data_IF_138997716393
#
_entry.id   IF_138997716393
#
_cell.length_a   1.000
_cell.length_b   1.000
_cell.length_c   1.000
_cell.angle_alpha   90.00
_cell.angle_beta   90.00
_cell.angle_gamma   90.00
#
_symmetry.space_group_name_H-M   'P 1'
#
loop_
_entity.id
_entity.type
_entity.pdbx_description
1 polymer ?
#
# COMPACT_ATOMS: atom_id res chain seq x y z
N UNK A 1 -2.33 -9.10 -12.62
CA UNK A 1 -1.20 -10.24 -13.33
C UNK A 1 -0.21 -9.75 -12.09
N UNK A 2 0.54 -10.49 -11.47
CA UNK A 2 1.71 -10.37 -10.71
C UNK A 2 2.54 -10.64 -11.75
N UNK A 3 3.62 -9.49 -11.74
CA UNK A 3 4.81 -9.55 -12.72
C UNK A 3 5.87 -9.90 -12.01
N UNK A 4 6.28 -11.52 -12.39
CA UNK A 4 7.95 -11.99 -11.83
C UNK A 4 8.87 -11.29 -11.92
N UNK A 5 9.39 -11.41 -10.47
CA UNK A 5 10.39 -10.69 -10.01
C UNK A 5 11.46 -11.15 -11.01
N UNK A 6 11.97 -11.95 -12.13
CA UNK A 6 12.86 -11.81 -13.07
C UNK A 6 12.55 -10.72 -14.11
N UNK A 7 10.94 -10.54 -13.92
CA UNK A 7 11.12 -9.61 -15.43
C UNK A 7 11.43 -8.06 -15.24
N UNK A 8 11.10 -7.71 -14.13
CA UNK A 8 11.85 -6.42 -13.36
C UNK A 8 13.11 -6.37 -13.35
N UNK A 9 14.04 -7.51 -13.14
CA UNK A 9 15.35 -7.21 -13.23
C UNK A 9 15.92 -7.46 -14.47
N UNK A 10 14.80 -8.18 -16.04
CA UNK A 10 15.52 -7.98 -17.45
C UNK A 10 15.11 -7.29 -17.90
N UNK A 11 14.37 -5.93 -17.29
CA UNK A 11 13.45 -4.58 -17.73
C UNK A 11 14.91 -3.36 -17.60
N UNK A 12 15.51 -3.77 -16.16
CA UNK A 12 16.30 -2.87 -15.71
C UNK A 12 17.94 -3.32 -16.44
N UNK A 13 18.23 -4.27 -16.27
CA UNK A 13 18.98 -4.92 -17.73
C UNK A 13 19.23 -4.05 -18.85
N UNK A 14 18.27 -4.79 -19.66
CA UNK A 14 17.80 -4.11 -20.98
C UNK A 14 17.64 -2.31 -21.12
N UNK A 15 17.44 -2.53 -20.07
CA UNK A 15 16.88 -0.48 -20.33
C UNK A 15 18.84 0.55 -19.83
N UNK A 16 19.43 -0.78 -19.15
CA UNK A 16 20.85 -0.05 -19.05
C UNK A 16 21.62 -0.11 -19.88
N UNK A 17 21.92 -1.60 -21.16
CA UNK A 17 22.39 -1.37 -22.35
C UNK A 17 21.04 -0.71 -23.62
N UNK A 18 20.19 0.06 -23.36
CA UNK A 18 20.17 0.92 -24.34
C UNK A 18 20.36 2.00 -23.94
N UNK A 19 20.35 2.35 -22.39
CA UNK A 19 20.67 3.93 -22.28
C UNK A 19 22.64 4.47 -22.01
N UNK A 20 23.20 3.27 -21.66
CA UNK A 20 24.68 3.47 -21.34
C UNK A 20 25.23 2.50 -22.81
N UNK A 21 25.43 0.93 -23.07
CA UNK A 21 25.87 0.33 -23.58
C UNK A 21 25.96 0.70 -25.09
N UNK A 22 24.48 0.80 -25.63
CA UNK A 22 24.18 1.45 -26.84
C UNK A 22 25.05 2.84 -27.00
N UNK A 23 24.70 3.57 -26.60
CA UNK A 23 25.05 5.39 -26.72
C UNK A 23 26.83 4.85 -26.89
N UNK A 24 27.21 4.36 -25.85
CA UNK A 24 29.05 3.83 -26.37
C UNK A 24 29.06 3.72 -27.22
N UNK A 25 28.72 2.85 -27.61
CA UNK A 25 29.11 2.09 -29.00
C UNK A 25 29.11 2.93 -30.30
N UNK A 26 27.64 3.52 -30.18
CA UNK A 26 27.70 4.54 -31.53
C UNK A 26 28.34 5.85 -31.53
N UNK A 27 28.54 6.56 -30.14
CA UNK A 27 29.69 7.58 -30.20
C UNK A 27 31.12 6.96 -30.92
N UNK A 28 31.66 6.09 -30.14
CA UNK A 28 33.07 5.39 -30.94
C UNK A 28 32.91 5.58 -32.51
N UNK A 29 32.03 4.36 -33.20
CA UNK A 29 31.67 4.00 -34.30
C UNK A 29 31.39 5.41 -34.97
N UNK A 30 31.21 6.26 -34.31
CA UNK A 30 31.07 7.47 -35.00
C UNK A 30 32.78 8.23 -34.75
N UNK A 31 33.17 7.86 -34.29
CA UNK A 31 34.39 8.77 -33.69
C UNK A 31 35.51 7.93 -34.93
N UNK A 32 35.52 6.79 -34.94
CA UNK A 32 36.12 6.19 -35.91
C UNK A 32 35.72 6.37 -37.63
N UNK A 33 35.08 6.93 -37.60
CA UNK A 33 34.45 6.95 -38.69
C UNK A 33 33.70 5.98 -39.49
N UNK A 34 33.19 4.56 -38.99
CA UNK A 34 32.87 3.70 -39.25
C UNK A 34 31.29 3.61 -39.35
N UNK A 35 30.50 4.90 -38.96
CA UNK A 35 29.44 5.06 -38.69
C UNK A 35 29.10 6.39 -39.09
N UNK A 36 28.03 6.83 -40.03
CA UNK A 36 27.96 8.03 -40.22
C UNK A 36 27.13 9.15 -38.71
N UNK A 37 27.37 10.32 -38.95
CA UNK A 37 27.10 11.16 -37.88
C UNK A 37 25.35 11.34 -37.77
N UNK A 38 24.73 11.52 -38.67
CA UNK A 38 23.87 11.54 -38.93
C UNK A 38 22.57 10.36 -38.49
N UNK A 39 23.08 9.45 -38.73
CA UNK A 39 22.69 7.82 -38.49
C UNK A 39 23.16 7.54 -36.59
N UNK A 40 24.39 7.91 -36.64
CA UNK A 40 24.22 7.51 -35.20
C UNK A 40 23.41 8.37 -34.37
N UNK A 41 23.32 9.56 -34.61
CA UNK A 41 22.20 10.49 -33.77
C UNK A 41 21.22 9.93 -33.66
N UNK A 42 20.29 9.11 -34.83
CA UNK A 42 19.03 8.92 -35.10
C UNK A 42 19.17 7.64 -34.23
N UNK A 43 20.13 6.82 -33.98
CA UNK A 43 20.41 5.49 -33.70
C UNK A 43 20.86 5.73 -31.89
N UNK A 44 20.75 7.06 -31.39
CA UNK A 44 21.37 7.24 -30.01
C UNK A 44 19.60 7.85 -29.19
N UNK A 45 18.86 8.44 -30.25
CA UNK A 45 17.75 9.43 -30.06
C UNK A 45 16.86 7.62 -29.57
N UNK A 46 16.18 6.86 -30.20
CA UNK A 46 15.67 5.71 -30.80
C UNK A 46 16.19 4.92 -29.56
N UNK A 47 17.13 4.32 -29.17
CA UNK A 47 17.95 4.10 -27.76
C UNK A 47 17.76 5.18 -26.64
N UNK A 48 17.56 5.83 -26.17
CA UNK A 48 16.99 6.73 -25.54
C UNK A 48 15.65 6.85 -24.78
N UNK A 49 15.08 6.90 -25.74
CA UNK A 49 13.44 6.70 -25.71
C UNK A 49 12.93 5.58 -25.57
N UNK A 50 13.08 4.37 -26.29
CA UNK A 50 13.15 3.42 -26.03
C UNK A 50 13.88 2.67 -24.03
N UNK A 51 15.03 2.82 -24.02
CA UNK A 51 15.84 2.56 -22.75
C UNK A 51 15.05 3.38 -21.94
N UNK A 52 14.65 4.70 -22.18
CA UNK A 52 14.16 5.45 -21.03
C UNK A 52 12.52 5.27 -20.29
N UNK A 53 11.66 4.88 -21.53
CA UNK A 53 10.72 4.21 -21.09
C UNK A 53 10.63 3.03 -20.57
N UNK A 54 11.58 2.10 -20.95
CA UNK A 54 11.79 0.93 -20.51
C UNK A 54 12.29 1.02 -19.09
N UNK A 55 12.99 1.88 -18.81
CA UNK A 55 13.63 2.31 -17.28
C UNK A 55 12.51 2.33 -16.60
N UNK A 56 11.34 3.51 -16.96
CA UNK A 56 10.37 4.35 -16.20
C UNK A 56 9.66 3.18 -15.66
N UNK A 57 9.02 2.45 -16.68
CA UNK A 57 7.91 1.23 -16.29
C UNK A 57 8.33 -0.07 -15.37
N UNK A 58 9.71 -0.29 -15.68
CA UNK A 58 10.47 -1.14 -14.91
C UNK A 58 10.71 -0.74 -13.39
N UNK A 59 11.21 0.14 -12.98
CA UNK A 59 11.05 1.13 -11.35
C UNK A 59 9.62 1.31 -11.14
N UNK A 60 8.98 1.71 -12.29
CA UNK A 60 7.72 2.20 -11.33
C UNK A 60 6.82 0.79 -11.01
N UNK A 61 6.60 -0.68 -11.85
CA UNK A 61 5.85 -0.84 -11.47
C UNK A 61 6.52 -2.33 -10.75
N UNK A 62 7.97 -2.16 -10.75
CA UNK A 62 8.71 -3.17 -10.34
C UNK A 62 8.72 -3.03 -9.01
N UNK A 63 9.04 -1.94 -8.69
CA UNK A 63 9.17 -1.71 -6.90
C UNK A 63 7.91 -0.86 -6.04
N UNK A 64 7.16 -0.51 -7.22
CA UNK A 64 5.71 -0.30 -6.27
C UNK A 64 4.61 -1.07 -5.89
N UNK A 65 5.27 -2.76 -6.64
CA UNK A 65 4.33 -3.65 -5.99
C UNK A 65 4.44 -4.22 -4.65
N UNK A 66 5.33 -4.55 -4.08
CA UNK A 66 6.05 -4.03 -2.56
C UNK A 66 5.16 -3.35 -1.81
N UNK A 67 5.18 -2.06 -2.26
CA UNK A 67 4.79 -0.82 -1.38
C UNK A 67 3.57 -1.06 -1.44
N UNK A 68 2.86 -1.34 -2.50
CA UNK A 68 0.89 -1.26 -2.68
C UNK A 68 0.48 -3.02 -1.55
N UNK A 69 1.77 -4.36 -1.67
CA UNK A 69 0.54 -5.41 -0.92
C UNK A 69 1.27 -5.21 0.91
N UNK A 70 2.03 -4.57 1.08
CA UNK A 70 1.95 -3.95 2.66
C UNK A 70 1.23 -3.56 3.52
N UNK A 71 0.72 -2.35 2.80
CA UNK A 71 -0.28 -1.62 3.27
C UNK A 71 -1.88 -1.87 3.30
N UNK A 72 -2.02 -3.18 2.14
CA UNK A 72 -3.14 -3.72 1.83
C UNK A 72 -3.61 -4.72 3.45
N UNK A 73 -1.94 -5.60 3.25
CA UNK A 73 -2.46 -6.57 4.84
C UNK A 73 -2.28 -6.11 5.70
N UNK A 74 -1.87 -4.76 6.30
CA UNK A 74 -1.66 -3.80 7.18
C UNK A 74 -3.06 -3.23 7.52
N UNK A 75 -3.76 -2.53 6.46
CA UNK A 75 -5.05 -2.51 7.22
C UNK A 75 -6.30 -3.65 7.04
N UNK A 76 -5.84 -4.61 6.76
CA UNK A 76 -6.51 -5.60 6.57
C UNK A 76 -6.40 -6.35 8.26
N UNK A 77 -5.62 -5.88 8.78
CA UNK A 77 -5.04 -6.49 10.79
C UNK A 77 -5.19 -5.56 11.34
N UNK A 78 -5.28 -4.24 10.82
CA UNK A 78 -6.12 -3.05 11.76
C UNK A 78 -7.15 -3.38 12.09
N UNK A 79 -8.21 -3.92 10.64
CA UNK A 79 -9.96 -3.39 10.68
C UNK A 79 -10.04 -5.05 11.30
N UNK A 80 -9.38 -6.19 11.35
CA UNK A 80 -9.71 -7.42 12.62
C UNK A 80 -9.55 -7.04 13.85
N UNK A 81 -8.74 -6.25 14.37
CA UNK A 81 -8.21 -5.85 15.26
C UNK A 81 -9.39 -4.90 16.20
N UNK A 82 -9.35 -4.19 15.55
CA UNK A 82 -10.59 -3.06 15.34
C UNK A 82 -11.96 -3.59 15.81
N UNK A 83 -12.70 -4.76 14.55
CA UNK A 83 -13.63 -5.32 14.58
C UNK A 83 -13.65 -6.34 16.31
N UNK A 84 -12.37 -6.82 16.69
CA UNK A 84 -12.58 -7.69 17.66
C UNK A 84 -13.22 -6.38 19.48
N UNK A 85 -11.81 -5.39 19.01
CA UNK A 85 -12.46 -5.00 19.81
C UNK A 85 -13.57 -4.29 19.98
N UNK A 86 -14.19 -3.90 19.22
CA UNK A 86 -15.66 -3.41 19.12
C UNK A 86 -16.59 -4.70 19.46
N UNK A 87 -16.41 -5.78 19.51
CA UNK A 87 -17.29 -6.53 19.74
C UNK A 87 -17.50 -6.89 21.67
N UNK A 88 -15.92 -6.81 21.80
CA UNK A 88 -15.86 -6.31 23.44
C UNK A 88 -16.42 -5.24 23.86
N UNK A 89 -16.21 -4.59 23.23
CA UNK A 89 -16.76 -3.42 23.63
C UNK A 89 -18.49 -3.38 23.96
N UNK A 90 -18.69 -3.81 22.78
CA UNK A 90 -20.48 -3.83 22.80
C UNK A 90 -21.30 -5.13 23.73
N UNK A 91 -20.44 -6.03 24.02
CA UNK A 91 -20.71 -6.99 24.85
C UNK A 91 -20.39 -6.29 26.69
N UNK A 92 -19.45 -5.68 27.09
CA UNK A 92 -19.30 -5.02 27.85
C UNK A 92 -20.35 -3.84 28.19
N UNK A 93 -20.87 -3.14 27.53
CA UNK A 93 -21.67 -1.68 27.60
C UNK A 93 -23.11 -2.57 27.87
N UNK A 94 -23.82 -4.44 26.84
CA UNK A 94 -24.93 -5.03 27.61
C UNK A 94 -24.63 -5.00 28.98
N UNK A 95 -23.55 -5.68 29.61
CA UNK A 95 -23.57 -6.22 30.65
C UNK A 95 -23.58 -5.08 31.86
N UNK A 96 -23.26 -3.47 31.19
CA UNK A 96 -23.01 -1.98 31.93
C UNK A 96 -24.97 -1.78 32.28
N UNK A 97 -25.22 -2.12 30.59
CA UNK A 97 -26.61 -1.81 30.94
C UNK A 97 -27.93 -2.51 31.65
N UNK A 98 -27.61 -3.69 32.17
CA UNK A 98 -28.37 -4.88 33.30
C UNK A 98 -27.62 -4.27 34.35
N UNK A 99 -26.74 -3.73 35.01
CA UNK A 99 -26.10 -3.37 36.15
C UNK A 99 -26.82 -2.25 36.38
N UNK A 100 -27.39 -1.20 35.61
CA UNK A 100 -27.71 0.03 35.61
C UNK A 100 -29.26 0.08 35.98
N UNK A 101 -29.87 -1.15 35.00
CA UNK A 101 -31.12 -1.30 35.54
C UNK A 101 -31.64 -2.13 37.03
N UNK A 102 -30.65 -2.79 37.31
CA UNK A 102 -30.38 -3.69 38.96
C UNK A 102 -30.67 -2.41 39.35
N UNK A 103 -29.42 -1.31 39.50
CA UNK A 103 -29.77 -0.52 40.33
C UNK A 103 -30.86 0.26 40.07
N UNK A 104 -31.31 0.94 39.07
CA UNK A 104 -32.30 1.59 39.21
C UNK A 104 -34.00 0.52 39.58
N UNK A 105 -33.73 -0.44 39.72
CA UNK A 105 -35.00 -1.08 40.21
C UNK A 105 -34.69 -1.13 41.76
N UNK A 106 -33.59 -1.11 42.34
CA UNK A 106 -33.25 -0.85 44.23
C UNK A 106 -32.95 0.50 44.07
N UNK A 107 -33.49 1.43 43.63
CA UNK A 107 -33.64 2.78 44.12
C UNK A 107 -35.00 3.44 43.71
N UNK A 108 -36.10 2.31 42.96
CA UNK A 108 -37.20 2.50 42.71
C UNK A 108 -37.97 1.81 43.71
N UNK A 109 -37.62 0.49 44.75
CA UNK A 109 -37.81 -0.54 46.17
C UNK A 109 -37.23 0.60 47.44
N UNK A 110 -36.31 1.30 47.18
CA UNK A 110 -35.98 2.38 48.24
C UNK A 110 -37.15 3.36 48.39
N UNK A 111 -37.39 3.86 47.36
CA UNK A 111 -38.55 5.28 46.97
C UNK A 111 -39.69 4.82 47.62
N UNK A 112 -40.01 3.42 47.61
CA UNK A 112 -41.84 2.89 47.40
C UNK A 112 -41.10 3.02 49.24
N UNK A 113 -40.78 1.94 49.00
CA UNK A 113 -39.86 2.22 50.58
C UNK A 113 -40.24 3.23 51.87
N UNK A 114 -39.46 4.75 51.30
CA UNK A 114 -39.66 5.91 52.01
C UNK A 114 -40.77 6.41 51.85
N UNK A 115 -41.79 6.07 50.69
CA UNK A 115 -43.12 7.02 50.72
C UNK A 115 -44.41 6.31 51.26
N UNK A 116 -43.91 4.24 51.85
CA UNK A 116 -44.86 4.14 52.22
C UNK A 116 -44.06 4.60 54.04
N UNK A 117 -43.20 4.73 54.25
CA UNK A 117 -42.97 5.23 55.87
C UNK A 117 -42.73 6.31 56.50
N UNK A 118 -43.53 7.44 55.03
CA UNK A 118 -43.81 8.30 55.03
C UNK A 118 -45.08 9.19 55.15
N UNK A 119 -46.25 7.83 54.85
CA UNK A 119 -47.58 8.01 54.65
C UNK A 119 -48.30 7.65 56.25
N UNK A 120 -47.51 7.30 57.33
CA UNK A 120 -48.08 7.36 58.98
C UNK A 120 -47.60 8.56 59.45
#
# INVERSE_FOLDING_TARGET
MRIPNYAVVVGIIISLILLVWIPYNVIQAVSNKTLDTLFGAIILLISMGAGGTLAFFSITFGFAEPLITEDFDIKRRELREMEEKMRIYRARQRAMLEELDEIKRLLEEIRDLLKEGMAV
#
